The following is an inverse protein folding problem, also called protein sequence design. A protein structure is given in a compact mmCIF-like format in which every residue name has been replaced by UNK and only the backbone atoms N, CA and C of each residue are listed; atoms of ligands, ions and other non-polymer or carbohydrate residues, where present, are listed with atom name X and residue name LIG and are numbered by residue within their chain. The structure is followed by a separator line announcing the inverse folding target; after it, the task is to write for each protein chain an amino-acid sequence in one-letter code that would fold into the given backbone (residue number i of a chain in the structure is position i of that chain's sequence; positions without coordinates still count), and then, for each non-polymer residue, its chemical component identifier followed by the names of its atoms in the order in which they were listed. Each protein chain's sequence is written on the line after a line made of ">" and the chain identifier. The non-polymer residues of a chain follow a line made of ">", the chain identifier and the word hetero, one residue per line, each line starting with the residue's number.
data_IF_040096694439
#
_entry.id   IF_040096694439
#
_cell.length_a   1.000
_cell.length_b   1.000
_cell.length_c   1.000
_cell.angle_alpha   90.00
_cell.angle_beta   90.00
_cell.angle_gamma   90.00
#
_symmetry.space_group_name_H-M   'P 1'
#
loop_
_entity.id
_entity.type
_entity.pdbx_description
1 polymer ?
#
# COMPACT_ATOMS: atom_id res chain seq x y z
N UNK A 1 -6.76 13.22 -4.49
CA UNK A 1 -6.78 12.76 -3.23
C UNK A 1 -7.04 10.99 -2.93
N UNK A 2 -6.49 10.88 -1.59
CA UNK A 2 -6.26 9.55 -1.43
C UNK A 2 -7.66 9.37 -1.20
N UNK A 3 -7.58 7.48 -1.22
CA UNK A 3 -9.30 7.12 -1.05
C UNK A 3 -9.34 6.55 0.42
N UNK A 4 -10.51 7.93 1.32
CA UNK A 4 -10.06 7.57 2.53
C UNK A 4 -10.18 6.12 2.81
N UNK A 5 -10.98 5.62 2.64
CA UNK A 5 -11.31 4.43 3.54
C UNK A 5 -10.35 2.83 3.34
N UNK A 6 -9.76 3.20 1.79
CA UNK A 6 -9.44 2.66 1.24
C UNK A 6 -7.62 1.80 1.95
N UNK A 7 -6.93 2.76 2.34
CA UNK A 7 -5.37 2.63 2.90
C UNK A 7 -5.41 3.56 3.98
N UNK A 8 -6.68 3.72 4.70
CA UNK A 8 -7.29 4.58 5.74
C UNK A 8 -6.18 3.76 7.07
N UNK A 9 -4.81 3.93 6.98
CA UNK A 9 -4.55 3.65 8.36
C UNK A 9 -4.09 4.75 9.14
N UNK A 10 -4.78 4.99 9.95
CA UNK A 10 -5.24 6.30 10.75
C UNK A 10 -4.32 6.11 11.75
N UNK A 11 -3.90 5.06 12.14
CA UNK A 11 -3.51 5.10 13.44
C UNK A 11 -2.00 5.16 13.38
N UNK A 12 -1.59 6.09 12.12
CA UNK A 12 -0.35 6.49 11.59
C UNK A 12 -0.07 7.41 12.88
N UNK A 13 -1.00 8.05 13.89
CA UNK A 13 -0.42 8.74 14.57
C UNK A 13 0.85 7.97 15.23
N UNK A 14 0.98 7.07 15.58
CA UNK A 14 1.63 6.70 16.17
C UNK A 14 2.97 6.04 15.62
N UNK A 15 3.02 6.15 14.14
CA UNK A 15 3.82 5.62 13.71
C UNK A 15 4.73 6.58 12.87
N UNK A 16 6.04 6.46 12.99
CA UNK A 16 6.83 6.86 12.07
C UNK A 16 6.58 6.98 10.69
N UNK A 17 7.25 7.91 9.87
CA UNK A 17 7.38 7.78 8.32
C UNK A 17 8.62 6.61 8.00
N UNK A 18 9.55 6.47 8.55
CA UNK A 18 10.60 5.68 8.59
C UNK A 18 9.94 4.12 8.88
N UNK A 19 8.93 3.69 9.53
CA UNK A 19 8.34 2.56 10.68
C UNK A 19 7.70 2.36 9.21
N UNK A 20 6.78 2.87 8.33
CA UNK A 20 5.84 2.61 7.64
C UNK A 20 6.61 2.02 6.47
N UNK A 21 7.59 2.60 5.80
CA UNK A 21 8.53 2.82 4.80
C UNK A 21 9.41 1.33 4.97
N UNK A 22 9.86 1.59 6.32
CA UNK A 22 10.63 0.27 6.51
C UNK A 22 9.64 -1.05 6.38
N UNK A 23 8.07 -1.45 7.09
CA UNK A 23 7.95 -2.11 6.42
C UNK A 23 7.22 -2.48 5.28
N UNK A 24 7.11 -1.48 4.29
CA UNK A 24 6.46 -1.42 2.79
C UNK A 24 7.84 -2.25 2.19
N UNK A 25 8.86 -2.04 2.73
CA UNK A 25 10.36 -2.33 2.33
C UNK A 25 10.24 -4.35 2.23
N UNK A 26 9.37 -4.36 3.29
CA UNK A 26 9.35 -6.00 3.42
C UNK A 26 8.75 -6.57 2.90
N UNK A 27 7.51 -5.81 2.32
CA UNK A 27 6.28 -6.81 1.56
C UNK A 27 7.00 -7.71 0.33
N UNK A 28 6.25 -8.55 -0.62
CA UNK A 28 6.79 -8.86 -1.62
C UNK A 28 6.76 -8.08 -2.59
N UNK A 29 7.59 -8.63 -3.91
CA UNK A 29 7.52 -7.32 -4.54
C UNK A 29 6.46 -6.95 -5.16
N UNK A 30 5.63 -7.87 -5.71
CA UNK A 30 4.36 -6.81 -6.32
C UNK A 30 3.45 -6.02 -5.42
N UNK A 31 3.35 -5.82 -4.12
CA UNK A 31 2.48 -5.62 -3.32
C UNK A 31 3.32 -4.46 -2.81
N UNK A 32 4.64 -4.56 -2.57
CA UNK A 32 5.41 -3.29 -2.25
C UNK A 32 5.24 -2.59 -3.90
N UNK A 33 5.56 -3.03 -4.61
CA UNK A 33 5.12 -1.84 -5.87
C UNK A 33 3.87 -1.39 -5.96
N UNK A 34 3.37 -2.41 -5.85
CA UNK A 34 1.86 -1.50 -5.92
C UNK A 34 2.10 -0.31 -4.99
N UNK A 35 1.81 -0.90 -3.29
CA UNK A 35 1.86 -0.10 -2.45
C UNK A 35 2.96 1.81 -2.77
N UNK A 36 3.76 1.64 -3.45
CA UNK A 36 4.67 2.61 -3.70
C UNK A 36 3.75 3.83 -4.52
N UNK A 37 3.40 2.87 -4.87
CA UNK A 37 2.86 3.57 -6.20
C UNK A 37 1.34 4.26 -6.51
N UNK A 38 0.72 3.95 -5.73
CA UNK A 38 -0.41 3.83 -5.03
C UNK A 38 -0.34 5.24 -3.49
N UNK A 39 0.60 4.81 -3.06
CA UNK A 39 0.46 5.79 -1.64
C UNK A 39 2.01 6.76 -1.73
N UNK A 40 2.45 6.61 -2.91
CA UNK A 40 3.52 8.01 -2.92
C UNK A 40 3.07 8.78 -4.48
N UNK A 41 2.58 8.29 -5.00
CA UNK A 41 2.26 8.47 -6.72
C UNK A 41 0.69 8.95 -6.74
N UNK A 42 0.09 8.63 -5.47
CA UNK A 42 -1.49 8.54 -5.80
C UNK A 42 -2.12 8.21 -6.83
N UNK A 43 -1.41 7.05 -7.48
CA UNK A 43 -1.91 6.55 -8.70
C UNK A 43 -3.00 5.77 -8.73
N UNK A 44 -4.16 5.83 -9.58
CA UNK A 44 -5.24 5.09 -9.58
C UNK A 44 -5.10 3.69 -10.03
N UNK A 45 -5.58 2.58 -10.07
CA UNK A 45 -5.42 1.51 -9.86
C UNK A 45 -5.43 0.93 -12.13
N UNK A 46 -6.30 2.03 -12.81
CA UNK A 46 -5.98 2.31 -14.24
C UNK A 46 -4.14 2.02 -14.71
N UNK A 47 -3.70 3.22 -13.84
CA UNK A 47 -2.45 3.99 -14.31
C UNK A 47 -1.35 2.73 -13.68
N UNK A 48 -1.70 2.24 -12.43
CA UNK A 48 -0.38 0.93 -12.14
C UNK A 48 -0.45 0.01 -12.94
N UNK A 49 -1.90 -0.56 -13.15
CA UNK A 49 -1.81 -1.51 -14.18
C UNK A 49 -0.94 -0.95 -15.72
N UNK A 50 -1.10 0.25 -16.15
CA UNK A 50 -0.75 0.41 -17.06
C UNK A 50 1.33 0.89 -17.17
N UNK A 51 1.57 0.83 -16.00
CA UNK A 51 2.80 1.05 -15.27
C UNK A 51 3.25 -0.35 -15.16
N UNK A 52 2.64 -1.61 -14.69
CA UNK A 52 3.08 -2.65 -14.09
C UNK A 52 2.76 -3.60 -14.81
N UNK A 53 2.51 -3.59 -15.74
CA UNK A 53 1.63 -4.75 -16.54
C UNK A 53 0.68 -5.43 -15.56
N UNK A 54 -0.15 -5.36 -14.41
CA UNK A 54 -0.80 -6.19 -14.12
C UNK A 54 -2.26 -5.73 -13.88
N UNK A 55 -3.14 -6.87 -14.15
CA UNK A 55 -4.82 -5.64 -14.49
C UNK A 55 -4.78 -5.39 -13.34
N UNK A 56 -5.98 -4.29 -13.50
CA UNK A 56 -6.39 -3.59 -12.51
C UNK A 56 -6.91 -4.34 -10.95
N UNK A 57 -7.30 -5.38 -11.14
CA UNK A 57 -7.78 -6.22 -10.02
C UNK A 57 -6.80 -6.74 -9.29
N UNK A 58 -5.75 -7.40 -10.53
CA UNK A 58 -4.83 -7.92 -9.63
C UNK A 58 -3.72 -6.76 -8.54
N UNK A 59 -3.83 -5.21 -9.02
CA UNK A 59 -2.75 -4.15 -8.50
C UNK A 59 -3.95 -4.16 -7.37
N UNK A 60 -5.16 -3.61 -7.48
CA UNK A 60 -6.12 -3.80 -6.07
C UNK A 60 -5.87 -4.81 -5.03
N UNK A 61 -5.85 -6.29 -5.41
CA UNK A 61 -5.52 -7.28 -4.80
C UNK A 61 -4.33 -7.26 -3.86
N UNK A 62 -3.21 -6.54 -4.66
CA UNK A 62 -1.95 -6.93 -4.10
C UNK A 62 -1.67 -5.57 -2.91
N UNK A 63 -2.50 -4.37 -3.19
CA UNK A 63 -2.55 -3.04 -2.46
C UNK A 63 -3.42 -4.01 -1.33
N UNK A 64 -4.31 -4.14 -1.14
CA UNK A 64 -4.84 -4.62 -0.29
C UNK A 64 -4.33 -5.76 1.11
N UNK A 65 -3.78 -6.64 0.03
CA UNK A 65 -2.56 -7.71 0.42
C UNK A 65 -1.46 -7.22 1.37
N UNK A 66 -1.01 -6.34 0.82
CA UNK A 66 0.24 -5.47 1.57
C UNK A 66 -0.50 -4.68 3.00
N UNK A 67 -1.51 -3.64 1.95
CA UNK A 67 -2.45 -2.85 3.60
C UNK A 67 -2.21 -3.82 4.56
N UNK A 68 -3.44 -4.77 4.41
CA UNK A 68 -3.72 -5.90 5.77
C UNK A 68 -2.45 -6.46 6.44
N UNK A 69 -0.90 -6.70 5.53
CA UNK A 69 0.06 -7.14 6.33
C UNK A 69 0.41 -5.93 7.11
N UNK A 70 0.56 -4.43 6.45
CA UNK A 70 0.70 -3.41 7.15
C UNK A 70 0.16 -3.06 8.57
N UNK A 71 -1.08 -2.88 8.67
CA UNK A 71 -1.97 -3.29 9.51
C UNK A 71 -1.39 -4.43 10.57
N UNK A 72 -1.33 -5.07 10.44
CA UNK A 72 -1.07 -6.36 11.19
C UNK A 72 0.33 -5.85 12.22
N UNK A 73 1.01 -5.51 11.23
CA UNK A 73 2.41 -5.34 12.09
C UNK A 73 2.45 -3.73 13.07
N UNK A 74 2.14 -3.12 12.44
CA UNK A 74 2.04 -1.72 12.94
C UNK A 74 1.20 -1.66 14.04
N UNK A 75 -0.12 -1.93 13.38
CA UNK A 75 -1.11 -1.45 14.66
C UNK A 75 -1.20 -2.72 15.88
N UNK A 76 -0.68 -4.09 15.74
CA UNK A 76 -0.75 -5.01 16.64
C UNK A 76 0.26 -4.44 17.90
N UNK A 77 0.00 -4.33 19.04
CA UNK A 77 0.82 -4.41 20.01
C UNK A 77 1.10 -5.25 20.87
#
# INVERSE_FOLDING_TARGET
>A
APVKGEYDIKNEAEWTKEELWNEISKLPNKQRRVMILRITDSLSYSEISKITGMSEGTAKVNFHHGLKKLKEVLSND
#
